data_IF_694174752112
#
_entry.id   IF_694174752112
#
_cell.length_a   1.000
_cell.length_b   1.000
_cell.length_c   1.000
_cell.angle_alpha   90.00
_cell.angle_beta   90.00
_cell.angle_gamma   90.00
#
_symmetry.space_group_name_H-M   'P 1'
#
loop_
_entity.id
_entity.type
_entity.pdbx_description
1 polymer ?
#
# COMPACT_ATOMS: atom_id res chain seq x y z
N UNK A 1 -18.38 14.57 -13.14
CA UNK A 1 -16.87 14.50 -13.40
C UNK A 1 -16.30 12.95 -13.16
N UNK A 2 -15.83 12.77 -14.21
CA UNK A 2 -16.06 10.73 -13.73
C UNK A 2 -14.05 11.45 -13.75
N UNK A 3 -13.70 11.13 -12.83
CA UNK A 3 -12.26 11.11 -12.15
C UNK A 3 -11.60 9.77 -12.72
N UNK A 4 -10.86 9.18 -13.28
CA UNK A 4 -9.90 8.30 -13.64
C UNK A 4 -9.56 7.54 -12.58
N UNK A 5 -9.90 5.91 -12.57
CA UNK A 5 -9.24 5.61 -11.39
C UNK A 5 -7.95 6.01 -11.59
N UNK A 6 -7.14 5.69 -10.21
CA UNK A 6 -5.44 6.05 -10.31
C UNK A 6 -5.37 4.46 -11.04
N UNK A 7 -3.83 4.36 -11.82
CA UNK A 7 -3.34 3.17 -12.37
C UNK A 7 -2.32 2.97 -11.90
N UNK A 8 -1.49 3.85 -11.37
CA UNK A 8 -0.01 3.91 -10.84
C UNK A 8 -0.28 4.05 -8.65
N UNK A 9 1.10 3.43 -8.10
CA UNK A 9 1.39 3.43 -6.96
C UNK A 9 2.46 3.71 -6.88
N UNK A 10 2.77 5.18 -6.33
CA UNK A 10 3.87 5.72 -6.01
C UNK A 10 4.63 5.01 -4.60
N UNK A 11 6.21 4.53 -5.23
CA UNK A 11 7.03 3.85 -3.97
C UNK A 11 8.50 5.08 -3.58
N UNK A 12 8.44 4.93 -2.43
CA UNK A 12 8.93 5.60 -1.71
C UNK A 12 9.40 5.27 -0.76
N UNK A 13 11.03 5.41 -0.72
CA UNK A 13 12.01 4.82 0.43
C UNK A 13 13.18 6.10 0.64
N UNK A 14 13.61 5.97 1.68
CA UNK A 14 14.28 7.32 2.49
C UNK A 14 16.00 7.47 1.37
N UNK A 15 16.05 6.56 1.13
CA UNK A 15 17.32 6.48 0.37
C UNK A 15 17.43 6.16 -1.27
N UNK A 16 15.83 6.31 -2.18
CA UNK A 16 15.57 6.51 -3.16
C UNK A 16 14.91 7.29 -3.77
N UNK A 17 15.11 7.97 -4.94
CA UNK A 17 14.54 8.93 -5.70
C UNK A 17 12.74 7.95 -5.69
N UNK A 18 11.62 8.59 -5.69
CA UNK A 18 10.40 8.05 -6.08
C UNK A 18 9.83 7.54 -7.14
N UNK A 19 9.61 5.91 -6.99
CA UNK A 19 9.51 5.41 -8.81
C UNK A 19 7.66 5.24 -8.44
N UNK A 20 7.54 5.24 -9.94
CA UNK A 20 5.98 5.05 -9.92
C UNK A 20 5.81 3.15 -10.93
N UNK A 21 5.11 2.84 -10.04
CA UNK A 21 4.21 1.19 -10.43
C UNK A 21 3.55 1.01 -10.88
N UNK A 22 3.37 0.29 -11.57
CA UNK A 22 1.96 -0.12 -11.82
C UNK A 22 1.53 -1.87 -11.02
N UNK A 23 0.49 -2.29 -11.25
CA UNK A 23 0.46 -3.40 -10.45
C UNK A 23 0.80 -4.72 -10.89
N UNK A 24 0.98 -4.37 -12.28
CA UNK A 24 1.73 -5.36 -13.36
C UNK A 24 3.21 -5.72 -13.24
N UNK A 25 3.93 -4.32 -12.60
CA UNK A 25 5.43 -4.16 -12.82
C UNK A 25 5.60 -4.72 -10.79
N UNK A 26 4.46 -4.39 -10.39
CA UNK A 26 4.50 -5.12 -8.82
C UNK A 26 4.26 -6.44 -9.02
N UNK A 27 3.53 -7.38 -9.49
CA UNK A 27 2.88 -8.69 -9.69
C UNK A 27 4.90 -9.26 -10.33
N UNK A 28 5.51 -8.93 -11.23
CA UNK A 28 6.41 -9.28 -12.07
C UNK A 28 7.28 -9.21 -11.06
N UNK A 29 7.35 -8.15 -9.89
CA UNK A 29 9.04 -8.29 -9.13
C UNK A 29 8.66 -8.72 -7.97
N UNK A 30 7.40 -8.87 -7.46
CA UNK A 30 7.02 -10.46 -6.96
C UNK A 30 7.45 -12.17 -7.00
N UNK A 31 7.20 -11.76 -8.55
CA UNK A 31 7.66 -13.47 -8.45
C UNK A 31 6.96 -14.50 -9.25
N UNK A 32 5.91 -14.39 -8.11
CA UNK A 32 4.75 -14.99 -7.74
C UNK A 32 3.45 -14.56 -7.47
N UNK A 33 2.12 -14.62 -7.76
CA UNK A 33 0.92 -14.60 -6.99
C UNK A 33 0.37 -15.72 -6.47
N UNK A 34 -1.15 -15.54 -5.68
CA UNK A 34 -2.05 -16.83 -5.02
C UNK A 34 -3.12 -15.74 -5.25
N UNK A 35 -4.20 -17.20 -4.52
CA UNK A 35 -5.63 -16.48 -4.75
C UNK A 35 -5.82 -15.53 -3.57
N UNK A 36 -5.98 -14.47 -3.56
CA UNK A 36 -5.78 -13.55 -2.00
C UNK A 36 -7.26 -14.29 -1.02
N UNK A 37 -8.23 -15.16 -1.49
CA UNK A 37 -9.00 -15.82 -0.58
C UNK A 37 -8.09 -17.07 0.18
N UNK A 38 -6.91 -17.38 -0.15
CA UNK A 38 -6.25 -18.35 0.55
C UNK A 38 -5.97 -17.76 2.08
N UNK A 39 -5.42 -16.14 2.15
CA UNK A 39 -4.90 -15.69 3.04
C UNK A 39 -6.13 -14.42 3.94
N UNK A 40 -7.09 -14.17 3.05
CA UNK A 40 -8.22 -13.52 3.29
C UNK A 40 -9.71 -13.98 2.74
N UNK A 41 -9.73 -15.16 3.74
CA UNK A 41 -11.52 -15.50 3.14
C UNK A 41 -12.40 -14.53 2.79
N UNK A 42 -13.31 -14.96 1.95
CA UNK A 42 -14.32 -14.25 1.28
C UNK A 42 -14.06 -13.25 0.23
N UNK A 43 -12.77 -13.51 -0.01
CA UNK A 43 -12.40 -12.12 -0.68
C UNK A 43 -11.80 -13.15 -2.23
N UNK A 44 -11.79 -12.41 -3.26
CA UNK A 44 -11.52 -12.69 -4.67
C UNK A 44 -10.41 -11.63 -5.35
N UNK A 45 -9.84 -12.55 -6.09
CA UNK A 45 -8.70 -11.87 -7.13
C UNK A 45 -6.94 -12.55 -6.87
N UNK A 46 -6.47 -11.78 -8.03
CA UNK A 46 -5.21 -12.29 -7.60
C UNK A 46 -3.88 -11.48 -6.51
N UNK A 47 -3.25 -11.93 -5.86
CA UNK A 47 -2.77 -10.83 -4.74
C UNK A 47 -1.38 -11.71 -4.94
N UNK A 48 -0.34 -11.11 -4.80
CA UNK A 48 1.35 -10.91 -4.32
C UNK A 48 1.45 -10.76 -2.78
N UNK A 49 2.70 -11.77 -2.29
CA UNK A 49 2.98 -11.26 -0.56
C UNK A 49 3.71 -9.99 -0.52
N UNK A 50 3.79 -9.37 0.31
CA UNK A 50 3.87 -8.13 0.78
C UNK A 50 5.23 -7.93 0.94
N UNK A 51 6.16 -8.70 1.72
CA UNK A 51 7.31 -8.89 2.00
C UNK A 51 8.39 -9.55 1.08
N UNK A 52 7.93 -10.36 0.14
CA UNK A 52 8.57 -11.20 -0.49
C UNK A 52 8.73 -9.57 -1.82
N UNK A 53 7.72 -9.35 -1.85
CA UNK A 53 7.53 -8.24 -3.35
C UNK A 53 8.66 -7.32 -2.98
N UNK A 54 8.63 -6.68 -1.56
CA UNK A 54 9.08 -5.96 -0.99
C UNK A 54 10.79 -6.46 -1.18
N UNK A 55 10.92 -7.10 -1.06
CA UNK A 55 12.21 -7.92 -0.59
C UNK A 55 13.36 -8.10 -1.76
N UNK A 56 11.89 -8.25 -2.97
CA UNK A 56 12.39 -8.24 -4.43
C UNK A 56 13.02 -6.75 -4.96
N UNK A 57 12.37 -6.27 -4.39
CA UNK A 57 12.08 -4.60 -5.30
C UNK A 57 13.37 -4.12 -4.42
N UNK A 58 13.65 -3.73 -2.82
CA UNK A 58 14.58 -3.70 -2.65
C UNK A 58 15.91 -4.16 -3.05
N UNK A 59 16.06 -5.09 -3.37
CA UNK A 59 17.45 -5.93 -3.83
C UNK A 59 17.83 -5.69 -5.52
N UNK A 60 16.56 -5.01 -6.40
CA UNK A 60 16.63 -4.38 -8.00
C UNK A 60 17.07 -2.92 -7.36
N UNK A 61 16.90 -2.21 -6.08
CA UNK A 61 17.33 -1.02 -5.82
C UNK A 61 18.46 -0.67 -5.17
N UNK A 62 19.13 -1.54 -4.89
CA UNK A 62 20.60 -1.47 -4.46
C UNK A 62 20.67 -1.95 -2.84
N UNK A 63 19.28 -1.75 -2.22
CA UNK A 63 18.82 -1.75 -1.10
C UNK A 63 18.59 -2.98 0.14
N UNK A 64 19.87 -3.98 -0.25
CA UNK A 64 20.02 -4.96 0.19
C UNK A 64 20.33 -4.85 1.44
N UNK A 65 20.98 -4.18 1.52
CA UNK A 65 21.96 -3.90 2.60
C UNK A 65 21.53 -3.00 3.95
N UNK A 66 20.42 -2.26 3.55
CA UNK A 66 19.89 -1.22 4.48
C UNK A 66 19.32 -1.55 5.28
N UNK A 67 18.41 -0.90 5.97
CA UNK A 67 17.83 -1.34 7.52
C UNK A 67 16.26 -1.49 7.14
N UNK A 68 15.82 -3.10 7.31
CA UNK A 68 14.39 -2.86 7.15
C UNK A 68 13.93 -1.63 8.23
N UNK A 69 12.30 -1.10 6.98
CA UNK A 69 11.60 0.17 8.04
C UNK A 69 10.96 -0.28 8.76
N UNK A 70 10.88 0.74 9.59
CA UNK A 70 10.19 0.66 10.82
C UNK A 70 8.35 0.63 10.89
N UNK A 71 7.84 1.10 9.88
CA UNK A 71 6.42 1.51 9.51
C UNK A 71 6.53 1.80 7.57
N UNK A 72 5.27 1.60 7.45
CA UNK A 72 4.81 1.70 5.91
C UNK A 72 3.73 2.99 6.47
N UNK A 73 3.80 4.10 5.46
CA UNK A 73 3.04 4.61 5.44
C UNK A 73 2.18 4.39 4.04
N UNK A 74 1.21 4.03 4.13
CA UNK A 74 -0.26 4.57 2.74
C UNK A 74 -1.12 5.57 2.52
N UNK A 75 -1.22 6.29 1.49
CA UNK A 75 -1.95 7.16 0.98
C UNK A 75 -2.87 6.10 -0.18
N UNK A 76 -4.62 6.61 0.17
CA UNK A 76 -5.38 5.68 -0.84
C UNK A 76 -5.90 7.16 -1.74
N UNK A 77 -6.41 6.66 -2.81
CA UNK A 77 -6.98 7.61 -4.24
C UNK A 77 -8.21 8.43 -3.36
N UNK A 78 -8.91 8.38 -2.04
CA UNK A 78 -10.09 8.73 -1.60
C UNK A 78 -9.38 9.65 -0.38
N UNK A 79 -8.23 10.43 -0.11
CA UNK A 79 -7.50 10.53 0.95
C UNK A 79 -7.38 9.93 2.68
N UNK A 80 -7.68 8.69 2.29
CA UNK A 80 -7.41 7.72 3.40
C UNK A 80 -6.10 7.78 3.66
N UNK A 81 -5.64 7.72 4.48
CA UNK A 81 -3.86 7.63 5.05
C UNK A 81 -3.83 6.31 6.14
N UNK A 82 -2.50 5.47 6.62
CA UNK A 82 -2.46 4.63 7.32
C UNK A 82 -1.25 4.42 7.45
N UNK A 83 -0.53 4.66 8.73
CA UNK A 83 1.02 4.70 8.76
C UNK A 83 0.91 3.27 9.89
N UNK A 84 1.28 1.62 9.25
CA UNK A 84 1.11 0.36 9.40
C UNK A 84 2.82 0.17 10.19
N UNK A 85 2.82 -0.05 11.54
CA UNK A 85 4.04 -0.58 11.97
C UNK A 85 5.13 -2.21 11.03
N UNK A 86 5.83 -2.21 11.05
CA UNK A 86 6.44 -3.11 9.86
C UNK A 86 6.01 -4.59 10.18
N UNK A 87 6.05 -4.71 12.06
CA UNK A 87 5.61 -6.30 12.45
C UNK A 87 4.13 -6.38 11.84
N UNK A 88 3.23 -5.47 12.31
CA UNK A 88 1.87 -5.66 11.75
C UNK A 88 1.37 -5.79 10.07
N UNK A 89 2.52 -5.76 9.37
CA UNK A 89 2.60 -5.96 7.73
C UNK A 89 2.74 -7.71 7.66
N UNK A 90 2.91 -8.13 8.91
CA UNK A 90 3.09 -9.92 8.62
C UNK A 90 2.02 -10.52 7.96
N UNK A 91 2.71 -11.43 6.93
CA UNK A 91 1.44 -11.79 5.93
C UNK A 91 0.64 -10.70 5.20
N UNK A 92 0.87 -9.46 5.13
CA UNK A 92 0.11 -8.96 4.15
C UNK A 92 0.53 -8.92 2.78
N UNK A 93 -0.10 -8.91 2.19
CA UNK A 93 -0.86 -8.99 0.40
C UNK A 93 -1.13 -7.53 0.13
N UNK A 94 -0.84 -7.86 -1.25
CA UNK A 94 -1.05 -6.71 -1.95
C UNK A 94 -2.23 -7.37 -3.52
N UNK A 95 -3.47 -7.44 -3.53
CA UNK A 95 -4.21 -7.22 -4.26
C UNK A 95 -3.80 -6.44 -5.84
N UNK A 96 -3.65 -6.68 -6.83
CA UNK A 96 -2.77 -6.79 -8.03
C UNK A 96 -4.16 -6.93 -8.85
N UNK A 97 -4.69 -7.56 -9.37
CA UNK A 97 -6.15 -7.98 -10.06
C UNK A 97 -7.07 -9.10 -9.82
N UNK A 98 -7.90 -8.67 -10.87
CA UNK A 98 -9.13 -9.47 -10.73
C UNK A 98 -8.48 -11.28 -10.67
N UNK A 99 -9.33 -12.08 -10.55
CA UNK A 99 -9.40 -13.61 -10.70
C UNK A 99 -9.01 -13.88 -12.29
N UNK A 100 -9.96 -13.61 -12.89
CA UNK A 100 -8.98 -13.42 -14.50
C UNK A 100 -7.67 -12.79 -15.25
N UNK A 101 -7.22 -11.87 -13.74
CA UNK A 101 -5.93 -10.72 -14.43
C UNK A 101 -5.97 -9.72 -14.73
N UNK A 102 -7.71 -9.12 -14.73
CA UNK A 102 -7.74 -8.14 -15.11
C UNK A 102 -7.78 -6.75 -14.63
N UNK A 103 -7.41 -5.56 -14.38
CA UNK A 103 -6.82 -4.17 -13.81
C UNK A 103 -8.32 -3.73 -12.26
N UNK A 104 -7.89 -3.76 -11.54
CA UNK A 104 -8.79 -3.68 -10.33
C UNK A 104 -9.86 -2.95 -10.68
N UNK A 105 -9.91 -1.99 -11.46
CA UNK A 105 -11.29 -0.76 -11.53
C UNK A 105 -11.19 0.38 -10.37
N UNK A 106 -12.10 0.14 -9.80
CA UNK A 106 -12.84 0.75 -8.80
C UNK A 106 -12.27 0.81 -7.65
N UNK A 107 -11.50 -0.74 -7.19
CA UNK A 107 -10.64 -0.66 -6.22
C UNK A 107 -9.28 -0.34 -6.52
N UNK A 108 -8.54 -0.17 -7.17
CA UNK A 108 -7.21 -0.41 -8.03
C UNK A 108 -6.95 1.08 -7.58
N UNK A 109 -5.13 1.18 -7.79
CA UNK A 109 -4.73 0.18 -8.88
C UNK A 109 -3.85 -0.76 -7.79
N UNK A 110 -3.73 -0.89 -6.57
CA UNK A 110 -3.76 -2.19 -5.75
C UNK A 110 -4.54 -1.62 -4.33
N UNK A 111 -4.69 -3.10 -3.66
CA UNK A 111 -5.55 -2.95 -2.51
C UNK A 111 -4.55 -3.90 -1.97
N UNK A 112 -3.75 -3.29 -0.31
CA UNK A 112 -3.52 -3.67 0.43
C UNK A 112 -4.40 -4.20 1.79
N UNK A 113 -4.09 -5.79 1.92
CA UNK A 113 -4.74 -6.24 2.94
C UNK A 113 -3.12 -6.38 4.20
N UNK A 114 -4.04 -6.57 5.31
CA UNK A 114 -3.35 -6.61 6.66
C UNK A 114 -3.81 -7.55 7.86
N UNK A 115 -3.89 -8.83 7.46
CA UNK A 115 -4.98 -10.15 7.84
C UNK A 115 -4.30 -10.06 9.53
N UNK A 116 -2.89 -10.10 9.91
CA UNK A 116 -2.60 -9.45 11.39
C UNK A 116 -2.20 -8.38 11.88
N UNK A 117 -3.22 -7.40 11.19
CA UNK A 117 -3.42 -5.75 11.63
C UNK A 117 -4.09 -6.17 12.47
N UNK A 118 -3.99 -4.80 13.86
CA UNK A 118 -4.72 -4.58 14.84
C UNK A 118 -6.02 -4.31 14.44
N UNK A 119 -6.99 -4.22 13.24
CA UNK A 119 -8.11 -3.72 12.73
C UNK A 119 -7.94 -3.91 10.94
N UNK A 120 -9.59 -4.27 10.79
CA UNK A 120 -9.60 -4.48 9.33
C UNK A 120 -9.70 -3.12 8.22
N UNK A 121 -9.62 -1.85 9.32
CA UNK A 121 -9.06 -0.50 8.51
C UNK A 121 -7.98 -0.41 8.02
N UNK A 122 -7.03 -1.15 8.12
CA UNK A 122 -5.94 -1.60 7.86
C UNK A 122 -5.51 -2.82 6.03
N UNK A 123 -7.36 -3.45 5.65
CA UNK A 123 -7.71 -3.29 5.03
C UNK A 123 -7.68 -2.17 3.52
N UNK A 124 -6.73 -1.29 3.16
CA UNK A 124 -6.61 0.12 2.43
C UNK A 124 -6.71 -0.70 1.19
N UNK A 125 -7.98 0.11 0.29
CA UNK A 125 -8.30 0.03 -1.10
C UNK A 125 -8.26 1.54 -1.81
N UNK A 126 -7.50 1.26 -2.89
CA UNK A 126 -6.98 2.11 -3.93
C UNK A 126 -5.98 3.16 -3.55
N UNK A 127 -5.06 2.21 -3.00
CA UNK A 127 -3.23 2.92 -2.51
C UNK A 127 -2.35 3.14 -3.73
N UNK A 128 -2.55 4.66 -3.71
CA UNK A 128 -1.65 5.18 -4.68
C UNK A 128 -0.40 5.75 -4.00
N UNK A 129 -0.14 5.26 -2.88
CA UNK A 129 1.46 5.82 -2.22
C UNK A 129 1.84 4.52 -1.37
N UNK A 130 3.10 4.30 -1.31
CA UNK A 130 3.77 3.59 -0.36
C UNK A 130 4.90 4.03 0.27
N UNK A 131 4.97 4.49 0.89
CA UNK A 131 5.87 5.43 1.87
C UNK A 131 6.43 4.65 2.88
N UNK A 132 7.67 3.77 2.67
CA UNK A 132 8.87 2.95 3.85
C UNK A 132 9.53 4.18 4.42
N UNK A 133 9.58 3.53 5.71
CA UNK A 133 9.78 4.81 7.04
C UNK A 133 10.83 4.20 7.85
N UNK A 134 11.99 4.60 8.10
CA UNK A 134 12.99 4.04 8.65
C UNK A 134 12.93 4.53 10.15
N UNK A 135 12.65 5.05 10.49
CA UNK A 135 11.36 5.63 12.21
C UNK A 135 10.30 5.54 11.38
N UNK A 136 9.32 5.05 12.53
CA UNK A 136 7.97 5.24 13.02
C UNK A 136 7.59 6.41 13.97
N UNK A 137 6.78 7.00 13.56
CA UNK A 137 5.97 7.80 15.11
C UNK A 137 6.54 7.52 16.13
N UNK A 138 7.34 8.14 17.34
CA UNK A 138 7.25 7.60 18.74
C UNK A 138 6.20 6.81 19.65
N UNK A 139 4.85 7.22 18.81
CA UNK A 139 3.53 6.06 19.59
C UNK A 139 3.76 4.88 17.84
N UNK A 140 4.23 3.33 18.16
CA UNK A 140 4.76 2.46 17.31
C UNK A 140 3.07 1.62 17.54
N UNK A 141 1.78 2.50 17.75
CA UNK A 141 0.76 1.96 17.16
C UNK A 141 0.52 2.35 15.90
N UNK A 142 -0.31 1.45 15.22
CA UNK A 142 -1.37 1.93 13.68
C UNK A 142 -2.21 3.00 13.85
N UNK A 143 -2.01 3.86 13.26
CA UNK A 143 -2.37 5.49 13.29
C UNK A 143 -2.90 5.62 11.30
N UNK A 144 -4.83 5.79 11.58
CA UNK A 144 -5.33 5.57 10.85
C UNK A 144 -6.87 6.56 10.35
N UNK A 145 -6.89 7.34 9.41
CA UNK A 145 -7.81 8.55 9.10
C UNK A 145 -7.90 9.01 7.84
N UNK A 146 -8.74 10.14 7.32
CA UNK A 146 -8.95 10.75 6.41
C UNK A 146 -8.02 12.01 6.67
N UNK A 147 -7.11 12.88 5.43
CA UNK A 147 -6.68 13.69 5.28
C UNK A 147 -7.77 14.83 5.44
N UNK A 148 -7.64 15.66 6.37
CA UNK A 148 -8.27 17.03 6.53
C UNK A 148 -8.05 17.59 5.37
N UNK A 149 -8.80 17.60 4.52
CA UNK A 149 -8.69 18.74 3.22
C UNK A 149 -9.58 19.93 3.67
N UNK A 150 -8.69 20.63 4.50
CA UNK A 150 -9.22 21.88 4.57
C UNK A 150 -9.64 22.65 3.56
N UNK A 151 -10.41 22.92 2.94
CA UNK A 151 -11.06 23.61 1.56
C UNK A 151 -10.68 25.02 1.88
N UNK A 152 -9.65 25.79 0.76
CA UNK A 152 -8.86 27.20 1.13
C UNK A 152 -10.40 28.41 1.17
N UNK A 153 -11.21 28.09 2.08
CA UNK A 153 -12.47 29.23 2.68
C UNK A 153 -12.29 28.87 3.63
N UNK A 154 -12.47 27.95 4.91
CA UNK A 154 -12.38 27.92 6.58
C UNK A 154 -12.01 28.39 7.45
N UNK A 155 -11.43 29.65 6.55
CA UNK A 155 -10.07 30.81 7.55
C UNK A 155 -10.76 31.98 7.46
N UNK A 156 -12.08 31.90 7.85
CA UNK A 156 -12.82 33.50 8.24
C UNK A 156 -13.42 33.04 10.06
N UNK A 157 -12.43 33.45 10.94
CA UNK A 157 -12.85 33.81 12.02
C UNK A 157 -13.11 35.27 11.93
N UNK A 158 -14.42 36.09 12.13
CA UNK A 158 -14.86 36.31 12.92
C UNK A 158 -16.77 36.33 13.05
#
# INVERSE_FOLDING_TARGET
MNQASPREVRVEHERTAPQTLTAAAIAETAGAWFAIGERVPGTSGRAVDFHRWYAAWREREGLREEPIPQALKLEAADAFEAIVPWEQLQHAAILVATEQGEPLGDIGPVRLYAPHGVSECLNVKRVVRLQFMERAPSDLEATYGFKKVFAPGEMRKK
#
